data_IF_490708292015
#
_entry.id   IF_490708292015
#
_cell.length_a   1.000
_cell.length_b   1.000
_cell.length_c   1.000
_cell.angle_alpha   90.00
_cell.angle_beta   90.00
_cell.angle_gamma   90.00
#
_symmetry.space_group_name_H-M   'P 1'
#
loop_
_entity.id
_entity.type
_entity.pdbx_description
1 polymer ?
#
# COMPACT_ATOMS: atom_id res chain seq x y z
N UNK A 1 35.43 -36.98 12.87
CA UNK A 1 34.41 -36.36 11.92
C UNK A 1 32.88 -36.23 12.65
N UNK A 2 32.48 -35.55 12.81
CA UNK A 2 31.23 -35.31 13.72
C UNK A 2 30.20 -35.01 13.05
N UNK A 3 29.52 -36.40 13.31
CA UNK A 3 27.96 -36.86 12.60
C UNK A 3 26.92 -35.66 12.85
N UNK A 4 26.76 -34.80 12.21
CA UNK A 4 25.67 -33.60 11.64
C UNK A 4 24.24 -34.02 11.87
N UNK A 5 23.77 -34.69 13.20
CA UNK A 5 22.33 -34.86 13.20
C UNK A 5 21.94 -33.65 12.84
N UNK A 6 21.22 -34.49 11.82
CA UNK A 6 19.70 -33.77 10.81
C UNK A 6 19.13 -33.34 11.98
N UNK A 7 18.45 -32.14 12.20
CA UNK A 7 17.30 -31.37 12.45
C UNK A 7 15.70 -32.20 12.15
N UNK A 8 14.93 -32.30 13.02
CA UNK A 8 13.44 -33.01 12.78
C UNK A 8 12.80 -31.77 11.77
N UNK A 9 12.10 -32.57 10.75
CA UNK A 9 11.37 -31.24 9.77
C UNK A 9 10.26 -30.62 10.33
N UNK A 10 9.81 -31.06 11.69
CA UNK A 10 9.02 -30.33 12.28
C UNK A 10 9.89 -28.74 13.10
N UNK A 11 11.26 -29.09 13.68
CA UNK A 11 12.09 -28.04 13.93
C UNK A 11 12.25 -26.99 12.97
N UNK A 12 12.62 -27.83 11.66
CA UNK A 12 12.52 -27.13 10.66
C UNK A 12 11.60 -25.75 10.39
N UNK A 13 10.49 -26.77 9.83
CA UNK A 13 9.11 -25.65 9.78
C UNK A 13 9.23 -24.75 10.95
N UNK A 14 8.90 -24.75 12.51
CA UNK A 14 9.17 -24.06 13.45
C UNK A 14 10.25 -22.59 13.08
N UNK A 15 11.54 -23.07 12.71
CA UNK A 15 12.62 -22.07 12.40
C UNK A 15 11.92 -21.17 11.31
N UNK A 16 11.44 -21.79 10.40
CA UNK A 16 11.04 -20.82 8.93
C UNK A 16 9.60 -20.04 9.49
N UNK A 17 8.39 -20.58 10.84
CA UNK A 17 8.00 -19.93 10.61
C UNK A 17 7.89 -18.87 11.86
N UNK A 18 9.07 -19.08 12.67
CA UNK A 18 9.62 -17.45 13.34
C UNK A 18 10.14 -16.90 12.33
N UNK A 19 11.21 -17.35 11.28
CA UNK A 19 12.17 -16.30 10.29
C UNK A 19 10.58 -15.41 9.52
N UNK A 20 9.50 -16.15 8.93
CA UNK A 20 8.32 -15.50 8.51
C UNK A 20 8.30 -14.40 9.41
N UNK A 21 7.85 -14.48 10.16
CA UNK A 21 7.35 -13.28 11.56
C UNK A 21 8.72 -12.23 11.68
N UNK A 22 9.89 -12.66 11.58
CA UNK A 22 10.88 -11.43 11.81
C UNK A 22 12.14 -12.16 10.93
N UNK A 23 12.48 -11.66 9.55
CA UNK A 23 13.33 -12.66 9.17
C UNK A 23 14.59 -11.82 9.59
N UNK A 24 15.27 -12.69 10.69
CA UNK A 24 16.62 -12.39 11.09
C UNK A 24 16.71 -13.57 12.06
N UNK A 25 18.50 -14.15 11.76
CA UNK A 25 18.86 -15.13 12.22
C UNK A 25 18.49 -14.92 13.85
N UNK A 26 19.05 -13.94 14.45
CA UNK A 26 18.64 -14.27 15.87
C UNK A 26 17.96 -14.39 16.34
N UNK A 27 16.31 -13.70 15.83
CA UNK A 27 15.00 -13.97 16.53
C UNK A 27 15.20 -15.57 16.26
N UNK A 28 15.60 -16.21 15.07
CA UNK A 28 15.17 -17.56 14.77
C UNK A 28 15.56 -18.61 16.23
N UNK A 29 17.23 -18.15 16.16
CA UNK A 29 18.02 -18.78 17.37
C UNK A 29 17.02 -18.38 18.45
N UNK A 30 16.96 -17.19 19.03
CA UNK A 30 15.99 -16.84 20.45
C UNK A 30 14.70 -17.33 20.50
N UNK A 31 14.06 -17.71 19.38
CA UNK A 31 12.52 -18.40 19.94
C UNK A 31 12.61 -19.83 19.45
N UNK A 32 13.71 -20.57 18.91
CA UNK A 32 14.05 -22.27 18.48
C UNK A 32 14.98 -23.06 19.49
N UNK A 33 15.67 -21.67 20.09
CA UNK A 33 16.85 -22.69 20.76
C UNK A 33 17.45 -23.67 19.88
N UNK A 34 18.36 -23.15 18.83
CA UNK A 34 19.16 -23.38 18.36
C UNK A 34 20.25 -22.39 17.94
N UNK A 35 21.49 -23.19 17.24
CA UNK A 35 23.03 -22.41 17.27
C UNK A 35 22.43 -21.91 15.79
N UNK A 36 23.31 -20.66 15.56
CA UNK A 36 23.52 -19.47 14.38
C UNK A 36 23.57 -20.24 13.37
N UNK A 37 24.60 -21.13 13.66
CA UNK A 37 25.19 -21.53 12.37
C UNK A 37 24.33 -22.69 11.67
N UNK A 38 23.23 -23.10 12.44
CA UNK A 38 22.29 -23.97 11.83
C UNK A 38 21.58 -23.52 11.08
N UNK A 39 20.87 -22.34 12.09
CA UNK A 39 20.12 -21.64 11.08
C UNK A 39 20.10 -21.06 9.71
N UNK A 40 22.00 -20.70 9.21
CA UNK A 40 22.06 -20.10 8.20
C UNK A 40 22.28 -21.31 7.52
N UNK A 41 22.89 -22.40 7.92
CA UNK A 41 22.24 -23.67 6.87
C UNK A 41 21.14 -23.85 6.52
N UNK A 42 20.44 -23.62 6.82
CA UNK A 42 19.10 -24.29 6.75
C UNK A 42 18.29 -23.14 5.79
N UNK A 43 18.34 -21.68 6.34
CA UNK A 43 18.25 -20.60 5.75
C UNK A 43 18.70 -20.75 4.10
N UNK A 44 20.04 -21.06 3.83
CA UNK A 44 20.42 -21.29 2.38
C UNK A 44 20.26 -22.35 2.12
N UNK A 45 20.45 -22.96 2.52
CA UNK A 45 19.61 -24.47 1.94
C UNK A 45 18.13 -24.73 1.51
N UNK A 46 17.38 -24.24 2.19
CA UNK A 46 15.65 -23.91 1.82
C UNK A 46 15.71 -22.91 0.76
N UNK A 47 16.65 -21.90 0.97
CA UNK A 47 16.24 -20.47 -0.04
C UNK A 47 15.27 -19.58 0.88
N UNK A 48 15.30 -19.53 1.80
CA UNK A 48 14.39 -18.85 2.99
C UNK A 48 14.08 -17.49 2.28
N UNK A 49 15.32 -16.46 1.48
CA UNK A 49 15.11 -15.42 1.76
C UNK A 49 14.08 -15.48 0.01
N UNK A 50 14.25 -15.82 -0.73
CA UNK A 50 13.44 -15.90 -2.07
C UNK A 50 12.11 -16.82 -1.46
N UNK A 51 11.70 -17.62 -1.03
CA UNK A 51 10.39 -18.31 -0.68
C UNK A 51 9.92 -16.96 -0.20
N UNK A 52 10.26 -16.75 1.28
CA UNK A 52 9.74 -15.11 1.68
C UNK A 52 9.80 -14.07 0.57
N UNK A 53 10.16 -13.67 -0.49
CA UNK A 53 9.90 -13.14 -1.29
C UNK A 53 8.82 -13.14 -2.32
N UNK A 54 9.07 -14.40 -2.72
CA UNK A 54 7.58 -15.05 -3.23
C UNK A 54 6.51 -14.33 -2.70
N UNK A 55 6.44 -15.06 -1.12
CA UNK A 55 5.04 -15.02 -0.23
C UNK A 55 4.96 -13.67 -0.08
N UNK A 56 6.36 -12.64 -0.28
CA UNK A 56 5.22 -10.73 -0.05
C UNK A 56 5.22 -10.59 -1.81
N UNK A 57 5.55 -10.82 -2.55
CA UNK A 57 4.99 -10.73 -3.72
C UNK A 57 3.75 -10.71 -4.21
N UNK A 58 3.43 -11.94 -3.72
CA UNK A 58 2.16 -12.51 -4.12
C UNK A 58 0.76 -11.69 -3.26
N UNK A 59 1.57 -11.71 -1.78
CA UNK A 59 0.54 -10.61 -1.03
C UNK A 59 0.43 -9.00 -1.28
N UNK A 60 1.76 -8.61 -1.66
CA UNK A 60 1.17 -7.14 -2.48
C UNK A 60 0.29 -7.44 -3.98
N UNK A 61 0.41 -8.06 -5.13
CA UNK A 61 -0.40 -8.37 -5.98
C UNK A 61 -1.78 -8.37 -5.66
N UNK A 62 -2.31 -9.36 -4.61
CA UNK A 62 -3.43 -9.43 -3.88
C UNK A 62 -3.95 -8.19 -3.42
N UNK A 63 -3.26 -7.54 -2.59
CA UNK A 63 -3.56 -6.58 -1.98
C UNK A 63 -3.85 -4.83 -2.84
N UNK A 64 -2.55 -4.92 -3.53
CA UNK A 64 -3.08 -3.86 -5.06
C UNK A 64 -4.64 -4.54 -5.92
N UNK A 65 -4.89 -5.78 -5.73
CA UNK A 65 -5.85 -6.26 -6.58
C UNK A 65 -6.83 -5.50 -5.37
N UNK A 66 -7.35 -6.18 -4.45
CA UNK A 66 -8.20 -5.53 -4.07
C UNK A 66 -8.30 -3.69 -3.60
N UNK A 67 -7.00 -3.31 -3.79
CA UNK A 67 -7.29 -2.00 -3.88
C UNK A 67 -7.58 -1.30 -5.17
N UNK A 68 -7.39 -2.02 -5.91
CA UNK A 68 -8.07 -1.25 -7.44
C UNK A 68 -9.37 -1.79 -7.68
N UNK A 69 -9.74 -2.66 -6.90
CA UNK A 69 -11.43 -3.05 -6.94
C UNK A 69 -12.17 -1.54 -6.61
N UNK A 70 -11.52 -1.85 -4.62
CA UNK A 70 -12.01 -0.59 -4.28
C UNK A 70 -12.51 0.56 -4.59
N UNK A 71 -10.82 1.19 -5.28
CA UNK A 71 -11.43 2.40 -6.00
C UNK A 71 -12.14 2.13 -7.19
N UNK A 72 -12.27 1.31 -7.89
CA UNK A 72 -13.13 0.99 -9.11
C UNK A 72 -14.58 1.00 -8.68
N UNK A 73 -14.97 0.67 -7.37
CA UNK A 73 -15.92 1.07 -6.58
C UNK A 73 -16.39 1.89 -5.85
N UNK A 74 -15.55 3.05 -5.66
CA UNK A 74 -15.62 4.07 -5.63
C UNK A 74 -16.32 5.20 -6.78
N UNK A 75 -15.49 5.08 -7.59
CA UNK A 75 -15.23 5.90 -8.78
C UNK A 75 -16.71 5.89 -9.65
N UNK A 76 -16.93 4.27 -9.69
CA UNK A 76 -18.54 4.12 -9.77
C UNK A 76 -19.37 4.44 -8.63
N UNK A 77 -19.61 4.99 -7.72
CA UNK A 77 -20.32 5.74 -6.54
C UNK A 77 -20.31 7.17 -7.38
N UNK A 78 -19.26 7.49 -7.32
CA UNK A 78 -19.13 8.77 -7.65
C UNK A 78 -19.66 9.37 -9.63
N UNK A 79 -19.52 8.48 -10.17
CA UNK A 79 -20.49 8.42 -10.81
C UNK A 79 -22.02 8.63 -11.17
N UNK A 80 -21.85 8.06 -10.15
CA UNK A 80 -23.85 7.63 -9.79
C UNK A 80 -24.40 8.83 -9.22
N UNK A 81 -23.35 9.40 -8.52
CA UNK A 81 -23.96 10.21 -7.99
C UNK A 81 -23.73 11.99 -8.77
N UNK A 82 -22.99 12.35 -9.59
CA UNK A 82 -22.80 13.21 -10.40
C UNK A 82 -24.10 12.59 -11.67
N UNK A 83 -24.02 11.55 -12.27
CA UNK A 83 -25.79 11.63 -13.14
C UNK A 83 -26.60 11.60 -12.36
N UNK A 84 -27.15 11.62 -10.71
CA UNK A 84 -28.30 11.83 -10.40
C UNK A 84 -28.20 13.08 -10.32
N UNK A 85 -26.74 13.97 -9.95
CA UNK A 85 -26.89 15.48 -9.51
C UNK A 85 -27.31 16.19 -11.00
N UNK A 86 -25.96 15.47 -12.13
CA UNK A 86 -27.10 16.74 -13.33
C UNK A 86 -28.71 16.32 -13.83
N UNK A 87 -29.10 14.93 -13.97
CA UNK A 87 -30.05 14.86 -13.77
C UNK A 87 -31.86 15.68 -12.98
N UNK A 88 -30.88 15.59 -11.72
CA UNK A 88 -31.75 17.05 -10.98
C UNK A 88 -31.67 18.34 -11.87
N UNK A 89 -30.40 18.83 -11.83
CA UNK A 89 -29.99 20.04 -12.39
C UNK A 89 -30.99 20.27 -13.43
N UNK A 90 -30.90 19.23 -14.17
CA UNK A 90 -31.38 19.71 -15.87
C UNK A 90 -32.95 19.49 -15.85
N UNK A 91 -33.60 18.36 -14.96
CA UNK A 91 -35.11 18.25 -14.65
C UNK A 91 -35.73 19.44 -13.81
N UNK A 92 -35.02 19.75 -12.50
CA UNK A 92 -35.52 20.60 -12.16
C UNK A 92 -35.46 22.18 -12.08
N UNK A 93 -36.80 22.35 -12.60
CA UNK A 93 -36.80 24.44 -12.39
C UNK A 93 -36.66 24.92 -10.97
N UNK A 94 -35.50 25.68 -11.01
CA UNK A 94 -35.23 26.62 -10.30
C UNK A 94 -35.44 26.32 -8.51
N UNK A 95 -35.57 25.27 -8.11
CA UNK A 95 -35.81 25.05 -6.65
C UNK A 95 -34.70 24.54 -5.81
N UNK A 96 -33.59 23.57 -6.19
CA UNK A 96 -32.94 22.78 -5.64
C UNK A 96 -31.30 22.90 -6.48
N UNK A 97 -30.93 23.66 -7.44
CA UNK A 97 -30.17 23.62 -8.26
C UNK A 97 -28.67 23.80 -7.50
N UNK A 98 -28.48 24.40 -6.52
CA UNK A 98 -27.50 24.96 -5.34
C UNK A 98 -26.97 23.23 -5.10
N UNK A 99 -27.86 22.52 -4.20
CA UNK A 99 -27.59 21.18 -3.63
C UNK A 99 -27.04 20.02 -4.60
N UNK A 100 -27.95 20.22 -5.71
CA UNK A 100 -27.02 19.24 -7.05
C UNK A 100 -26.15 19.77 -7.33
N UNK A 101 -25.87 21.30 -7.25
CA UNK A 101 -24.47 21.38 -7.72
C UNK A 101 -23.36 21.51 -6.81
N UNK A 102 -23.45 21.24 -5.85
CA UNK A 102 -22.44 21.09 -4.37
C UNK A 102 -22.53 19.28 -4.38
N UNK A 103 -23.29 18.48 -4.78
CA UNK A 103 -23.19 17.18 -5.06
C UNK A 103 -22.36 16.85 -6.22
N UNK A 104 -22.61 17.79 -7.42
CA UNK A 104 -21.88 17.10 -8.63
C UNK A 104 -20.36 17.89 -8.31
N UNK A 105 -20.27 18.83 -7.57
CA UNK A 105 -18.29 19.61 -7.30
C UNK A 105 -17.86 18.54 -6.52
N UNK A 106 -18.50 17.70 -5.32
CA UNK A 106 -18.08 16.95 -4.66
C UNK A 106 -17.73 15.64 -4.87
N UNK A 107 -18.53 14.84 -6.28
CA UNK A 107 -18.15 13.66 -6.47
C UNK A 107 -17.01 14.46 -7.76
N UNK A 108 -16.60 15.39 -8.29
CA UNK A 108 -15.85 15.69 -9.13
C UNK A 108 -14.45 15.83 -8.70
N UNK A 109 -14.48 16.04 -7.51
CA UNK A 109 -13.45 15.95 -6.57
C UNK A 109 -13.18 14.92 -5.81
N UNK A 110 -13.86 14.20 -5.26
CA UNK A 110 -13.46 12.34 -5.05
C UNK A 110 -12.99 11.95 -6.38
N UNK A 111 -13.53 11.82 -7.58
CA UNK A 111 -13.26 11.09 -9.04
C UNK A 111 -11.58 11.84 -9.03
N UNK A 112 -11.48 13.40 -8.79
CA UNK A 112 -9.94 13.46 -8.93
C UNK A 112 -8.65 12.71 -8.16
N UNK A 113 -9.24 12.72 -6.53
CA UNK A 113 -8.61 11.72 -6.11
C UNK A 113 -8.61 10.54 -6.03
N UNK A 114 -9.78 9.82 -6.57
CA UNK A 114 -8.94 8.56 -6.98
C UNK A 114 -8.56 8.41 -8.36
N UNK A 115 -8.34 9.37 -9.14
CA UNK A 115 -7.20 8.95 -10.20
C UNK A 115 -6.04 9.19 -9.55
N UNK A 116 -5.73 10.10 -8.74
CA UNK A 116 -4.48 10.78 -8.31
C UNK A 116 -4.27 11.59 -8.65
N UNK A 117 -5.05 12.49 -9.42
CA UNK A 117 -4.68 13.81 -9.40
C UNK A 117 -4.64 14.74 -8.20
N UNK A 118 -3.36 16.05 -8.74
CA UNK A 118 -3.45 16.80 -7.06
C UNK A 118 -4.71 17.35 -6.98
N UNK A 119 -5.49 17.37 -5.76
CA UNK A 119 -6.21 17.75 -5.17
C UNK A 119 -6.30 19.89 -4.72
N UNK A 120 -6.95 20.23 -4.42
CA UNK A 120 -6.29 21.91 -4.38
C UNK A 120 -5.83 22.12 -3.40
N UNK A 121 -5.71 21.27 -2.15
CA UNK A 121 -4.53 21.37 -0.80
C UNK A 121 -3.20 20.66 -1.47
N UNK A 122 -3.28 19.92 -1.84
CA UNK A 122 -1.99 19.46 -2.75
C UNK A 122 -0.98 20.51 -3.20
N UNK A 123 -2.27 20.79 -4.35
CA UNK A 123 -1.44 22.20 -5.42
C UNK A 123 -1.40 23.28 -4.95
N UNK A 124 -1.97 23.92 -3.30
CA UNK A 124 -1.27 25.04 -2.89
C UNK A 124 -0.07 24.13 -1.68
N UNK A 125 0.15 22.66 -1.14
CA UNK A 125 1.02 22.84 -0.55
C UNK A 125 2.65 22.73 -1.53
N UNK A 126 2.19 22.28 -2.95
CA UNK A 126 2.88 22.25 -4.02
C UNK A 126 3.58 23.84 -4.26
N UNK A 127 3.15 24.54 -4.62
CA UNK A 127 3.20 25.44 -4.97
C UNK A 127 4.04 26.65 -3.73
N UNK A 128 3.58 26.48 -2.11
CA UNK A 128 4.55 26.77 -1.42
C UNK A 128 5.61 25.65 -1.05
N UNK A 129 5.60 24.87 -1.11
CA UNK A 129 7.16 23.95 -1.14
C UNK A 129 7.90 24.68 -2.63
N UNK A 130 7.25 24.66 -3.86
CA UNK A 130 8.23 25.44 -4.93
C UNK A 130 8.73 27.26 -4.07
N UNK A 131 7.69 27.81 -3.94
CA UNK A 131 8.23 29.62 -3.32
C UNK A 131 9.17 29.07 -2.16
N UNK A 132 9.52 27.91 -1.17
CA UNK A 132 10.29 28.07 -0.14
C UNK A 132 11.74 27.69 -1.04
N UNK A 133 11.41 26.66 -1.93
CA UNK A 133 12.79 26.35 -2.44
C UNK A 133 13.41 27.02 -3.48
N UNK A 134 12.65 28.34 -4.12
CA UNK A 134 13.09 29.28 -5.36
C UNK A 134 13.78 30.31 -4.65
N UNK A 135 13.29 30.71 -3.11
CA UNK A 135 14.03 31.73 -2.61
C UNK A 135 15.35 31.24 -2.16
N UNK A 136 15.68 30.06 -2.24
CA UNK A 136 17.43 29.66 -1.44
C UNK A 136 18.38 29.20 -2.42
N UNK A 137 17.74 29.20 -3.76
CA UNK A 137 18.46 29.21 -5.05
C UNK A 137 19.42 30.85 -5.07
N UNK A 138 19.29 31.65 -4.97
CA UNK A 138 19.44 33.44 -4.79
C UNK A 138 20.03 33.77 -3.70
N UNK A 139 20.37 33.04 -2.90
CA UNK A 139 21.13 33.01 -1.58
C UNK A 139 22.81 32.47 -1.67
N UNK A 140 23.09 31.66 -3.03
CA UNK A 140 24.09 31.21 -3.32
C UNK A 140 25.13 31.67 -4.32
N UNK A 141 24.53 32.88 -5.47
CA UNK A 141 25.43 33.33 -6.04
C UNK A 141 26.15 34.84 -4.94
#
# INVERSE_FOLDING_TARGET
>A
MSKHQKLSQAKVNEMWAAYQKKPTINHVVQKCGVSQVTVRRYRDREKWEERLAVIRAKANQKSDEDTAKMLARQARQARAIQTKALQRIVGSGFGSTRDASDAYFKATVEERVVRGEPGERTEVLLSEVKRRYAGRSEEKA
#
